data_IF_128089989232
#
_entry.id   IF_128089989232
#
_cell.length_a   1.000
_cell.length_b   1.000
_cell.length_c   1.000
_cell.angle_alpha   90.00
_cell.angle_beta   90.00
_cell.angle_gamma   90.00
#
_symmetry.space_group_name_H-M   'P 1'
#
loop_
_entity.id
_entity.type
_entity.pdbx_description
1 polymer ?
#
# COMPACT_ATOMS: atom_id res chain seq x y z
N UNK A 1 -21.77 -0.75 3.55
CA UNK A 1 -22.21 -0.49 1.52
C UNK A 1 -23.28 -1.32 1.56
N UNK A 2 -24.10 -0.46 0.32
CA UNK A 2 -25.87 -1.29 0.29
C UNK A 2 -25.28 -0.75 -1.45
N UNK A 3 -25.78 -1.43 -2.33
CA UNK A 3 -25.99 -1.05 -3.87
C UNK A 3 -27.62 -0.26 -3.83
N UNK A 4 -27.85 0.87 -4.90
CA UNK A 4 -28.87 1.16 -4.41
C UNK A 4 -30.35 0.56 -4.93
N UNK A 5 -29.89 -0.29 -5.55
CA UNK A 5 -30.81 -1.67 -5.95
C UNK A 5 -31.32 -2.82 -5.39
N UNK A 6 -30.21 -2.60 -4.38
CA UNK A 6 -30.56 -3.94 -3.02
C UNK A 6 -30.21 -3.20 -1.99
N UNK A 7 -31.13 -3.45 -1.20
CA UNK A 7 -31.24 -3.01 0.25
C UNK A 7 -30.00 -3.83 1.42
N UNK A 8 -29.92 -4.89 0.66
CA UNK A 8 -28.74 -5.65 1.59
C UNK A 8 -27.56 -4.92 1.89
N UNK A 9 -27.04 -4.79 3.42
CA UNK A 9 -26.27 -4.59 4.10
C UNK A 9 -25.09 -5.18 4.01
N UNK A 10 -23.63 -4.99 2.70
CA UNK A 10 -22.69 -5.50 2.70
C UNK A 10 -21.65 -5.44 3.42
N UNK A 11 -21.02 -5.63 4.36
CA UNK A 11 -20.04 -5.49 5.24
C UNK A 11 -18.82 -5.36 4.72
N UNK A 12 -18.28 -4.20 4.90
CA UNK A 12 -16.56 -3.70 4.76
C UNK A 12 -15.86 -4.43 5.50
N UNK A 13 -14.65 -5.31 4.47
CA UNK A 13 -14.11 -5.97 5.59
C UNK A 13 -12.29 -5.71 5.64
N UNK A 14 -12.66 -4.89 4.29
CA UNK A 14 -11.15 -4.30 4.07
C UNK A 14 -10.84 -2.98 3.15
N UNK A 15 -10.11 -2.41 3.18
CA UNK A 15 -9.90 -1.04 1.77
C UNK A 15 -8.33 -1.64 1.99
N UNK A 16 -7.72 -2.10 0.91
CA UNK A 16 -6.49 -1.87 -0.04
C UNK A 16 -5.97 -1.76 -1.44
N UNK A 17 -5.20 -1.27 -1.82
CA UNK A 17 -4.84 -1.39 -3.33
C UNK A 17 -5.37 -1.95 -3.91
N UNK A 18 -6.14 -3.10 -3.77
CA UNK A 18 -7.91 -3.99 -4.65
C UNK A 18 -8.21 -3.03 -4.52
N UNK A 19 -9.01 -2.23 -3.82
CA UNK A 19 -10.34 -1.85 -3.24
C UNK A 19 -11.04 -2.18 -2.07
N UNK A 20 -12.52 -1.83 -2.76
CA UNK A 20 -13.01 -2.48 -0.99
C UNK A 20 -13.08 -3.53 -1.06
N UNK A 21 -13.31 -4.55 -0.21
CA UNK A 21 -13.83 -5.86 -0.15
C UNK A 21 -15.02 -6.17 1.09
N UNK A 22 -15.89 -6.63 0.14
CA UNK A 22 -16.94 -6.81 1.25
C UNK A 22 -17.46 -8.08 1.25
N UNK A 23 -18.18 -9.02 2.14
CA UNK A 23 -18.74 -9.91 2.46
C UNK A 23 -20.33 -10.07 1.50
N UNK A 24 -20.58 -10.63 0.82
CA UNK A 24 -22.14 -10.89 0.35
C UNK A 24 -22.61 -12.17 0.24
N UNK A 25 -23.95 -12.79 0.26
CA UNK A 25 -24.04 -14.11 -0.05
C UNK A 25 -24.26 -14.66 -1.21
N UNK A 26 -24.32 -15.91 -1.45
CA UNK A 26 -23.49 -16.04 -2.87
C UNK A 26 -24.81 -16.17 -3.84
N UNK A 27 -26.22 -15.95 -3.39
CA UNK A 27 -27.01 -16.06 -4.02
C UNK A 27 -27.53 -14.15 -4.79
N UNK A 28 -26.70 -13.56 -3.34
CA UNK A 28 -26.97 -11.76 -3.61
C UNK A 28 -25.68 -11.31 -4.48
N UNK A 29 -24.83 -12.55 -5.15
CA UNK A 29 -23.22 -11.71 -5.97
C UNK A 29 -24.14 -10.94 -7.22
N UNK A 30 -23.86 -9.78 -6.90
CA UNK A 30 -23.91 -8.81 -8.12
C UNK A 30 -22.76 -9.62 -9.36
N UNK A 31 -23.13 -9.05 -10.67
CA UNK A 31 -22.96 -9.42 -11.86
C UNK A 31 -21.15 -8.46 -11.60
N UNK A 32 -20.23 -9.26 -12.47
CA UNK A 32 -18.73 -8.65 -12.45
C UNK A 32 -18.91 -8.28 -13.44
N UNK A 33 -17.88 -6.38 -13.43
CA UNK A 33 -17.38 -5.86 -14.19
C UNK A 33 -18.52 -4.55 -14.33
N UNK A 34 -19.79 -4.88 -14.07
CA UNK A 34 -20.90 -3.49 -14.51
C UNK A 34 -20.95 -2.65 -13.14
N UNK A 35 -20.55 -0.84 -13.33
CA UNK A 35 -20.42 -0.03 -12.82
C UNK A 35 -22.13 0.06 -11.70
N UNK A 36 -22.21 -0.11 -11.05
CA UNK A 36 -23.69 -0.31 -10.14
C UNK A 36 -23.37 1.17 -9.05
N UNK A 37 -24.87 2.04 -8.99
CA UNK A 37 -24.69 3.25 -8.03
C UNK A 37 -24.49 2.09 -6.31
N UNK A 38 -23.93 2.55 -5.66
CA UNK A 38 -23.66 2.41 -4.08
C UNK A 38 -23.74 3.44 -3.05
N UNK A 39 -23.96 3.01 -1.76
CA UNK A 39 -24.20 3.59 -0.66
C UNK A 39 -22.80 3.54 0.52
N UNK A 40 -22.23 4.06 0.40
CA UNK A 40 -21.21 3.82 2.08
C UNK A 40 -22.06 4.60 3.05
N UNK A 41 -21.60 3.50 3.99
CA UNK A 41 -23.00 3.63 5.49
C UNK A 41 -21.79 3.41 6.73
N UNK A 42 -21.69 4.39 7.39
CA UNK A 42 -21.64 4.28 8.93
C UNK A 42 -22.04 4.09 9.76
N UNK A 43 -23.42 2.94 10.52
CA UNK A 43 -24.62 3.00 11.17
C UNK A 43 -25.24 3.14 10.23
N UNK A 44 -26.18 4.46 10.54
CA UNK A 44 -27.50 4.87 9.77
C UNK A 44 -26.91 5.92 8.55
N UNK A 45 -25.60 6.65 9.01
CA UNK A 45 -25.21 7.55 8.27
C UNK A 45 -24.55 7.41 6.78
N UNK A 46 -25.31 7.87 5.78
CA UNK A 46 -24.28 7.74 4.33
C UNK A 46 -23.37 9.05 4.43
N UNK A 47 -22.51 7.98 4.04
CA UNK A 47 -21.32 8.86 4.27
C UNK A 47 -20.83 9.08 2.90
N UNK A 48 -21.14 8.67 1.79
CA UNK A 48 -21.43 8.95 0.31
C UNK A 48 -21.92 7.97 -0.73
N UNK A 49 -22.22 8.55 -1.56
CA UNK A 49 -22.92 7.93 -2.89
C UNK A 49 -21.94 7.76 -3.78
N UNK A 50 -21.16 6.90 -4.59
CA UNK A 50 -20.69 6.75 -5.71
C UNK A 50 -21.07 5.45 -6.53
N UNK A 51 -20.22 4.80 -8.12
CA UNK A 51 -20.40 4.34 -8.99
C UNK A 51 -18.83 3.04 -8.91
N UNK A 52 -19.57 1.87 -7.92
CA UNK A 52 -18.32 0.97 -8.04
C UNK A 52 -18.89 -0.61 -8.72
N UNK A 53 -17.72 -0.95 -9.46
CA UNK A 53 -17.68 -2.40 -9.89
C UNK A 53 -17.03 -3.27 -9.43
N UNK A 54 -17.85 -4.38 -9.42
CA UNK A 54 -17.22 -5.53 -8.46
C UNK A 54 -16.37 -6.22 -9.79
N UNK A 55 -14.92 -6.44 -9.09
CA UNK A 55 -13.49 -6.32 -10.28
C UNK A 55 -13.73 -8.20 -9.82
N UNK A 56 -13.47 -8.71 -8.45
CA UNK A 56 -13.18 -10.06 -7.81
C UNK A 56 -14.12 -10.64 -7.15
N UNK A 57 -14.26 -12.03 -7.40
CA UNK A 57 -14.95 -12.75 -6.50
C UNK A 57 -14.07 -13.87 -5.75
N UNK A 58 -14.02 -13.82 -4.58
CA UNK A 58 -13.55 -14.96 -3.86
C UNK A 58 -14.28 -15.87 -3.12
N UNK A 59 -14.40 -17.98 -2.68
CA UNK A 59 -15.46 -17.81 -1.90
C UNK A 59 -15.13 -17.85 -0.50
N UNK A 60 -15.80 -17.68 0.36
CA UNK A 60 -16.04 -18.01 1.84
C UNK A 60 -16.46 -18.99 1.97
N UNK A 61 -16.06 -19.56 3.42
CA UNK A 61 -16.62 -20.58 3.94
C UNK A 61 -18.23 -20.09 4.46
N UNK A 62 -18.85 -21.07 4.16
CA UNK A 62 -20.75 -20.59 4.91
C UNK A 62 -21.70 -20.40 3.59
N UNK A 63 -20.93 -20.20 2.31
CA UNK A 63 -21.40 -20.06 1.08
C UNK A 63 -21.70 -18.42 1.18
N UNK A 64 -20.95 -17.91 2.02
CA UNK A 64 -20.26 -16.42 2.10
C UNK A 64 -19.38 -15.99 -0.07
N UNK A 65 -19.60 -14.89 0.07
CA UNK A 65 -18.22 -14.53 -0.93
C UNK A 65 -17.72 -13.11 -0.60
N UNK A 66 -16.45 -12.85 -0.78
CA UNK A 66 -15.99 -11.87 -0.47
C UNK A 66 -16.04 -11.47 -1.96
N UNK A 67 -16.37 -9.82 -1.97
CA UNK A 67 -16.35 -9.20 -3.35
C UNK A 67 -15.33 -7.88 -3.25
N UNK A 68 -14.42 -7.98 -4.14
CA UNK A 68 -13.30 -6.71 -4.43
C UNK A 68 -14.15 -6.05 -5.33
N UNK A 69 -14.27 -4.34 -4.61
CA UNK A 69 -15.19 -3.45 -5.48
C UNK A 69 -14.14 -2.03 -5.85
N UNK A 70 -14.22 -1.90 -7.08
CA UNK A 70 -13.49 -0.86 -7.33
C UNK A 70 -14.44 0.42 -7.55
N UNK A 71 -14.53 2.03 -7.21
CA UNK A 71 -14.94 3.01 -7.83
C UNK A 71 -14.49 3.39 -8.96
N UNK A 72 -15.58 3.71 -9.65
CA UNK A 72 -15.54 3.11 -11.28
C UNK A 72 -15.12 4.91 -12.27
N UNK A 73 -14.65 5.85 -11.09
CA UNK A 73 -14.28 6.86 -11.74
C UNK A 73 -13.03 7.09 -10.73
N UNK A 74 -12.18 8.49 -11.68
CA UNK A 74 -11.45 8.77 -10.67
C UNK A 74 -11.97 9.94 -9.41
N UNK A 75 -13.20 10.30 -9.96
CA UNK A 75 -13.96 11.42 -8.52
C UNK A 75 -14.49 10.35 -7.78
N UNK A 76 -14.59 9.34 -8.15
CA UNK A 76 -15.44 8.20 -7.03
C UNK A 76 -14.58 8.23 -5.97
N UNK A 77 -12.95 8.15 -6.24
CA UNK A 77 -12.10 7.26 -5.46
C UNK A 77 -11.74 8.99 -4.41
N UNK A 78 -11.61 9.88 -5.06
CA UNK A 78 -11.44 11.30 -3.89
C UNK A 78 -12.73 11.53 -3.20
N UNK A 79 -14.06 11.00 -3.40
CA UNK A 79 -15.02 11.28 -3.41
C UNK A 79 -15.32 10.49 -1.74
N UNK A 80 -14.52 8.89 -2.22
CA UNK A 80 -14.64 8.11 -0.97
C UNK A 80 -13.63 8.22 -0.15
N UNK A 81 -12.47 8.87 -0.49
CA UNK A 81 -11.93 9.21 0.84
C UNK A 81 -12.17 10.29 1.46
N UNK A 82 -12.19 11.45 0.66
CA UNK A 82 -13.07 13.03 1.40
C UNK A 82 -14.04 12.14 2.52
N UNK A 83 -14.90 11.03 1.87
CA UNK A 83 -15.98 11.12 3.15
C UNK A 83 -15.88 10.06 3.84
N UNK A 84 -14.57 9.03 3.74
CA UNK A 84 -13.84 8.66 5.24
C UNK A 84 -13.10 9.80 5.81
N UNK A 85 -12.48 10.55 5.30
CA UNK A 85 -11.25 11.61 6.17
C UNK A 85 -12.43 12.38 7.10
N UNK A 86 -13.45 12.85 6.68
CA UNK A 86 -14.84 14.09 7.32
C UNK A 86 -15.14 12.87 8.60
N UNK A 87 -15.61 11.69 8.18
CA UNK A 87 -16.03 10.21 9.49
C UNK A 87 -15.09 10.73 10.31
N UNK A 88 -13.99 10.23 9.78
CA UNK A 88 -13.00 9.92 11.06
C UNK A 88 -12.44 11.48 12.01
N UNK A 89 -12.62 12.68 11.26
CA UNK A 89 -12.89 13.75 12.06
C UNK A 89 -13.94 13.81 13.12
N UNK A 90 -15.00 13.48 12.56
CA UNK A 90 -16.17 13.18 13.34
C UNK A 90 -16.07 11.82 14.34
N UNK A 91 -15.37 11.48 14.70
CA UNK A 91 -15.48 10.14 14.98
C UNK A 91 -14.43 10.76 16.78
N UNK A 92 -13.11 11.14 15.91
CA UNK A 92 -12.46 11.90 17.23
C UNK A 92 -12.64 13.56 17.69
N UNK A 93 -13.65 14.03 16.95
CA UNK A 93 -14.20 15.09 17.82
C UNK A 93 -15.42 14.66 18.65
N UNK A 94 -16.31 13.31 18.73
CA UNK A 94 -17.73 12.54 19.35
C UNK A 94 -16.60 12.44 20.62
N UNK A 95 -15.44 11.07 20.88
CA UNK A 95 -14.50 10.74 21.68
C UNK A 95 -13.75 11.96 22.77
N UNK A 96 -13.89 13.48 22.30
CA UNK A 96 -13.21 14.02 23.03
C UNK A 96 -14.57 15.00 24.16
N UNK A 97 -15.80 14.75 23.77
CA UNK A 97 -16.74 14.55 24.76
C UNK A 97 -17.73 13.17 25.00
N UNK A 98 -17.52 12.80 25.93
CA UNK A 98 -18.69 11.01 26.56
C UNK A 98 -18.37 9.90 25.72
N UNK A 99 -17.80 9.15 26.11
CA UNK A 99 -17.47 7.92 25.95
C UNK A 99 -16.80 7.20 24.45
N UNK A 100 -15.79 6.40 24.85
CA UNK A 100 -15.22 5.92 23.53
C UNK A 100 -15.74 4.57 22.70
N UNK A 101 -16.23 5.17 21.66
CA UNK A 101 -16.61 4.01 20.81
C UNK A 101 -15.06 2.98 20.38
N UNK A 102 -15.32 2.22 21.28
CA UNK A 102 -13.83 0.98 21.18
C UNK A 102 -14.26 0.42 19.49
N UNK A 103 -13.69 0.82 18.71
CA UNK A 103 -13.08 0.13 17.41
C UNK A 103 -12.77 -1.65 18.34
N UNK A 104 -13.45 -2.19 18.55
CA UNK A 104 -12.79 -3.52 18.81
C UNK A 104 -11.54 -4.23 17.48
N UNK A 105 -10.93 -3.78 17.83
CA UNK A 105 -9.61 -4.31 17.15
C UNK A 105 -9.70 -5.73 17.71
N UNK A 106 -10.05 -6.79 16.16
CA UNK A 106 -10.05 -8.49 16.80
C UNK A 106 -8.99 -8.42 17.55
N UNK A 107 -8.69 -8.96 18.67
CA UNK A 107 -7.98 -9.34 19.84
C UNK A 107 -6.71 -10.22 18.23
N UNK A 108 -5.10 -9.80 18.45
CA UNK A 108 -4.09 -10.41 17.88
C UNK A 108 -3.98 -11.99 18.19
N UNK A 109 -4.77 -13.04 17.44
CA UNK A 109 -4.25 -13.90 17.41
C UNK A 109 -2.92 -14.02 17.52
N UNK A 110 -2.58 -15.14 18.39
CA UNK A 110 -0.81 -14.98 18.72
C UNK A 110 -0.30 -15.16 17.49
N UNK A 111 1.10 -14.47 17.24
CA UNK A 111 1.80 -14.29 15.79
C UNK A 111 2.49 -15.67 16.07
N UNK A 112 2.12 -16.90 15.24
CA UNK A 112 2.75 -18.50 14.65
C UNK A 112 3.75 -17.44 13.69
N UNK A 113 5.09 -17.19 14.34
CA UNK A 113 6.50 -17.14 13.86
C UNK A 113 6.72 -18.02 12.56
N UNK A 114 6.07 -18.00 11.59
CA UNK A 114 6.10 -18.22 10.30
C UNK A 114 6.60 -17.35 8.95
N UNK A 115 7.78 -17.44 8.62
CA UNK A 115 8.43 -16.59 8.06
C UNK A 115 7.33 -15.60 6.76
N UNK A 116 8.23 -14.41 6.64
CA UNK A 116 7.29 -13.66 5.86
C UNK A 116 7.14 -14.52 3.94
N UNK A 117 5.61 -14.64 3.77
CA UNK A 117 5.43 -15.14 2.44
C UNK A 117 5.62 -14.54 1.00
N UNK A 118 7.19 -14.76 0.30
CA UNK A 118 7.34 -14.49 -0.52
C UNK A 118 6.11 -15.01 -1.76
N UNK A 119 5.66 -14.02 -2.28
CA UNK A 119 4.85 -14.41 -3.52
C UNK A 119 5.36 -14.61 -4.58
N UNK A 120 6.38 -15.60 -4.69
CA UNK A 120 6.86 -15.90 -6.05
C UNK A 120 6.03 -15.91 -7.30
N UNK A 121 5.89 -15.01 -8.45
CA UNK A 121 5.06 -15.22 -9.55
C UNK A 121 5.65 -16.20 -10.53
N UNK A 122 4.94 -17.20 -11.15
CA UNK A 122 5.33 -18.42 -11.64
C UNK A 122 5.71 -17.46 -13.10
N UNK A 123 6.82 -18.25 -12.92
CA UNK A 123 7.62 -17.94 -14.82
C UNK A 123 7.08 -18.87 -15.74
N UNK A 124 6.38 -18.43 -16.59
CA UNK A 124 5.67 -19.17 -17.84
C UNK A 124 6.68 -20.45 -18.24
N UNK A 125 6.21 -21.89 -17.96
CA UNK A 125 6.49 -22.70 -18.46
C UNK A 125 6.03 -23.05 -19.55
N UNK A 126 6.89 -22.91 -21.04
CA UNK A 126 6.85 -23.15 -23.02
C UNK A 126 7.00 -24.35 -22.80
N UNK A 127 5.91 -25.19 -22.60
CA UNK A 127 6.15 -26.65 -23.04
C UNK A 127 6.62 -26.78 -24.65
N UNK A 128 7.96 -26.79 -25.37
CA UNK A 128 8.25 -27.70 -26.81
C UNK A 128 8.38 -28.79 -26.59
N UNK A 129 7.12 -29.40 -27.73
CA UNK A 129 7.34 -30.55 -28.00
C UNK A 129 8.72 -30.83 -28.52
N UNK A 130 8.93 -32.82 -28.13
CA UNK A 130 10.12 -33.41 -28.61
C UNK A 130 9.81 -33.98 -30.12
N UNK A 131 11.31 -33.89 -30.95
CA UNK A 131 11.52 -34.06 -32.05
C UNK A 131 12.47 -34.54 -32.45
N UNK A 132 13.18 -35.70 -32.80
CA UNK A 132 14.25 -36.13 -33.48
C UNK A 132 15.17 -35.63 -33.88
N UNK A 133 16.79 -35.49 -33.78
CA UNK A 133 17.83 -36.09 -34.09
C UNK A 133 18.31 -35.89 -35.39
N UNK A 134 19.77 -35.57 -35.40
CA UNK A 134 20.70 -36.06 -36.24
C UNK A 134 21.93 -34.73 -36.34
N UNK A 135 22.96 -34.66 -35.86
CA UNK A 135 24.53 -35.38 -36.34
C UNK A 135 25.11 -34.47 -37.10
N UNK A 136 26.40 -34.07 -36.88
CA UNK A 136 27.19 -33.15 -37.79
C UNK A 136 27.60 -31.87 -37.50
N UNK A 137 28.54 -31.06 -37.26
CA UNK A 137 30.18 -31.53 -37.43
C UNK A 137 30.75 -29.88 -36.90
N UNK A 138 31.82 -30.03 -36.38
CA UNK A 138 33.02 -29.82 -35.90
C UNK A 138 32.84 -27.51 -36.46
N UNK A 139 33.22 -26.85 -35.95
CA UNK A 139 34.04 -25.71 -36.31
C UNK A 139 33.97 -24.25 -35.32
N UNK A 140 35.31 -24.17 -34.62
CA UNK A 140 35.37 -22.98 -33.84
C UNK A 140 34.89 -21.55 -34.75
N UNK A 141 34.75 -20.51 -33.96
CA UNK A 141 34.36 -19.20 -35.21
C UNK A 141 33.84 -18.40 -33.78
N UNK A 142 34.95 -17.75 -32.76
CA UNK A 142 34.54 -16.30 -32.63
C UNK A 142 33.52 -15.35 -33.10
N UNK A 143 32.12 -14.86 -31.73
CA UNK A 143 31.27 -14.16 -32.51
C UNK A 143 30.34 -13.53 -31.50
N UNK A 144 30.68 -13.73 -30.01
CA UNK A 144 29.50 -12.97 -29.44
C UNK A 144 29.10 -11.89 -29.76
N UNK A 145 28.29 -11.42 -30.51
CA UNK A 145 27.78 -10.34 -30.71
C UNK A 145 26.18 -10.05 -30.39
N UNK A 146 25.68 -10.77 -29.47
CA UNK A 146 24.57 -10.41 -29.29
C UNK A 146 24.05 -11.10 -27.28
N UNK A 147 25.08 -11.10 -26.81
CA UNK A 147 24.56 -11.49 -25.01
C UNK A 147 23.88 -10.48 -24.94
N UNK A 148 22.77 -10.03 -24.45
CA UNK A 148 21.51 -9.45 -24.12
C UNK A 148 21.64 -8.21 -23.57
N UNK A 149 21.23 -6.83 -24.70
CA UNK A 149 21.44 -5.54 -24.37
C UNK A 149 20.32 -5.19 -23.42
N UNK A 150 19.88 -6.36 -22.37
CA UNK A 150 18.94 -6.65 -21.40
C UNK A 150 20.08 -5.75 -19.73
N UNK A 151 20.22 -4.04 -20.09
CA UNK A 151 20.65 -3.70 -19.39
C UNK A 151 20.48 -3.97 -17.87
N UNK A 152 21.12 -4.10 -16.89
CA UNK A 152 21.20 -4.52 -15.41
C UNK A 152 20.28 -3.95 -14.82
N UNK A 153 18.55 -3.62 -14.54
CA UNK A 153 18.19 -2.90 -13.82
C UNK A 153 18.33 -3.79 -12.60
N UNK A 154 18.72 -3.15 -11.96
CA UNK A 154 18.49 -3.52 -9.91
C UNK A 154 17.57 -3.26 -9.72
N UNK A 155 17.21 -3.60 -8.96
CA UNK A 155 15.65 -3.77 -7.88
C UNK A 155 16.60 -2.44 -6.81
N UNK A 156 16.28 -1.09 -6.74
CA UNK A 156 16.67 -0.31 -5.77
C UNK A 156 16.08 0.34 -4.91
N UNK A 157 16.07 0.49 -3.34
CA UNK A 157 15.14 1.25 -2.50
C UNK A 157 15.61 2.67 -2.37
N UNK A 158 14.54 3.81 -1.71
CA UNK A 158 14.79 4.76 -1.26
C UNK A 158 13.89 4.87 -0.41
N UNK A 159 14.30 5.20 1.16
CA UNK A 159 13.20 4.85 1.69
C UNK A 159 13.01 6.87 2.80
N UNK A 160 11.66 7.13 2.64
CA UNK A 160 11.24 7.99 2.95
C UNK A 160 10.22 8.07 3.82
N UNK A 161 10.10 9.66 5.02
CA UNK A 161 8.91 9.71 6.12
C UNK A 161 7.95 11.05 5.95
N UNK A 162 7.13 10.71 6.36
CA UNK A 162 6.39 11.89 6.45
C UNK A 162 5.40 11.89 7.94
N UNK A 163 6.00 12.84 8.13
CA UNK A 163 5.66 13.68 9.74
C UNK A 163 4.10 13.99 9.36
N UNK A 164 3.03 13.60 10.18
CA UNK A 164 1.67 14.03 10.44
C UNK A 164 1.10 15.10 11.79
N UNK A 165 -0.02 15.26 11.72
CA UNK A 165 -0.13 16.75 12.98
C UNK A 165 -0.85 15.59 14.17
N UNK A 166 -0.97 14.31 13.79
CA UNK A 166 -1.06 12.88 14.85
C UNK A 166 -1.05 11.77 14.59
N UNK A 167 -1.32 10.78 15.83
CA UNK A 167 -1.08 9.03 15.31
C UNK A 167 -2.55 8.86 14.39
N UNK A 168 -3.66 9.31 14.97
CA UNK A 168 -4.80 9.20 13.50
C UNK A 168 -4.61 9.45 12.42
N UNK A 169 -3.75 10.65 12.16
CA UNK A 169 -3.66 11.47 10.75
C UNK A 169 -2.78 10.19 10.07
N UNK A 170 -1.51 10.00 10.70
CA UNK A 170 -0.30 8.31 10.50
C UNK A 170 -1.29 7.41 10.27
N UNK A 171 -1.94 6.96 11.21
CA UNK A 171 -3.09 5.93 10.23
C UNK A 171 -3.74 6.01 9.14
N UNK A 172 -4.32 7.12 9.08
CA UNK A 172 -5.16 7.46 7.88
C UNK A 172 -4.37 7.43 6.78
N UNK A 173 -3.77 8.18 6.65
CA UNK A 173 -2.77 8.41 5.49
C UNK A 173 -1.85 7.11 5.31
N UNK A 174 -1.52 6.23 6.14
CA UNK A 174 -0.87 5.52 5.75
C UNK A 174 -1.65 3.89 4.71
N UNK A 175 -3.15 4.30 4.81
CA UNK A 175 -4.10 3.28 4.03
C UNK A 175 -4.33 4.03 2.60
N UNK A 176 -4.08 5.24 3.11
CA UNK A 176 -4.47 6.12 1.63
C UNK A 176 -3.37 5.64 0.82
N UNK A 177 -2.31 5.78 1.10
CA UNK A 177 -1.00 5.44 0.28
C UNK A 177 -0.66 4.05 -0.52
N UNK A 178 -1.26 3.30 0.46
CA UNK A 178 -1.23 1.95 -0.15
C UNK A 178 -2.27 1.91 -1.22
N UNK A 179 -3.34 2.81 -0.96
CA UNK A 179 -4.34 2.55 -1.65
C UNK A 179 -4.39 3.19 -3.19
N UNK A 180 -3.09 4.03 -2.91
CA UNK A 180 -3.09 4.91 -4.51
C UNK A 180 -1.69 4.59 -5.29
N UNK A 181 -1.47 3.23 -4.62
CA UNK A 181 0.02 2.95 -5.46
C UNK A 181 -0.07 2.75 -6.60
N UNK A 182 -0.69 2.89 -7.56
CA UNK A 182 -1.06 1.96 -8.76
C UNK A 182 -0.61 3.82 -9.28
N UNK A 183 -1.34 4.95 -8.97
CA UNK A 183 -0.85 6.25 -9.08
C UNK A 183 0.21 6.72 -8.67
N UNK A 184 0.34 6.58 -8.00
CA UNK A 184 1.81 6.99 -7.28
C UNK A 184 3.00 5.99 -8.01
N UNK A 185 2.83 4.82 -8.18
CA UNK A 185 3.36 4.24 -9.47
C UNK A 185 3.40 5.10 -11.03
N UNK A 186 2.53 5.53 -11.59
CA UNK A 186 1.92 6.38 -12.49
C UNK A 186 3.11 7.32 -12.51
N UNK A 187 3.23 8.02 -11.22
CA UNK A 187 3.67 9.42 -11.45
C UNK A 187 5.10 9.07 -11.22
N UNK A 188 5.95 8.44 -10.53
CA UNK A 188 6.95 7.70 -10.76
C UNK A 188 7.80 7.82 -12.24
N UNK A 189 6.70 7.02 -12.81
CA UNK A 189 6.66 6.95 -14.25
C UNK A 189 6.95 7.76 -14.94
N UNK A 190 6.16 8.90 -14.71
CA UNK A 190 6.32 10.36 -15.58
C UNK A 190 7.16 11.39 -15.16
N UNK A 191 7.72 10.94 -14.12
CA UNK A 191 8.78 11.47 -13.71
C UNK A 191 10.15 11.31 -14.46
N UNK A 192 10.28 9.65 -14.37
CA UNK A 192 11.29 9.67 -15.16
C UNK A 192 10.94 7.80 -15.48
N UNK A 193 11.15 7.94 -17.63
CA UNK A 193 10.92 7.03 -18.27
C UNK A 193 11.43 5.28 -17.86
N UNK A 194 12.74 5.67 -17.21
CA UNK A 194 13.78 4.86 -16.81
C UNK A 194 13.58 4.42 -15.05
N UNK A 195 12.73 4.70 -14.70
CA UNK A 195 12.42 4.22 -13.26
C UNK A 195 10.52 3.51 -13.32
N UNK A 196 11.17 2.46 -12.99
CA UNK A 196 9.15 1.64 -12.56
C UNK A 196 9.23 1.30 -11.02
N UNK A 197 8.32 1.84 -10.01
CA UNK A 197 8.19 1.45 -8.88
C UNK A 197 7.31 0.40 -9.35
N UNK A 198 8.45 -0.89 -8.33
CA UNK A 198 7.38 -2.08 -8.11
C UNK A 198 6.89 -2.29 -6.85
N UNK A 199 7.02 -1.93 -5.67
CA UNK A 199 6.46 -1.88 -4.56
C UNK A 199 6.68 -0.62 -3.21
N UNK A 200 6.21 -0.50 -2.29
CA UNK A 200 5.53 0.43 -1.35
C UNK A 200 5.74 -0.73 -0.61
N UNK A 201 6.74 -0.29 0.89
CA UNK A 201 6.60 -0.58 2.25
C UNK A 201 6.41 0.21 2.98
N UNK A 202 4.79 0.33 3.91
CA UNK A 202 4.71 1.69 5.20
C UNK A 202 5.05 0.79 6.54
N UNK A 203 5.14 1.59 7.26
CA UNK A 203 5.14 1.23 8.57
C UNK A 203 5.20 2.86 9.31
N UNK A 204 3.81 2.89 10.28
CA UNK A 204 3.16 3.98 11.29
C UNK A 204 4.00 3.92 12.24
N UNK A 205 5.02 4.92 12.78
CA UNK A 205 4.96 5.20 13.99
C UNK A 205 4.97 6.56 14.76
N UNK A 206 4.02 6.64 15.69
CA UNK A 206 3.48 7.64 16.36
C UNK A 206 2.57 8.56 15.16
N UNK A 207 2.96 9.75 14.73
CA UNK A 207 2.88 10.75 14.20
C UNK A 207 3.47 10.51 13.07
N UNK A 208 4.55 9.86 12.45
CA UNK A 208 5.06 9.52 11.14
C UNK A 208 4.98 8.23 10.52
N UNK A 209 5.13 8.19 9.20
CA UNK A 209 4.69 7.52 8.23
C UNK A 209 5.70 6.62 7.46
N UNK A 210 6.63 5.85 7.82
CA UNK A 210 7.57 5.70 6.76
C UNK A 210 7.92 5.10 5.68
N UNK A 211 8.26 5.06 4.47
CA UNK A 211 7.36 4.65 3.27
C UNK A 211 8.81 4.14 2.92
N UNK A 212 9.07 3.11 2.43
CA UNK A 212 10.12 2.43 1.32
C UNK A 212 9.83 1.89 0.22
N UNK A 213 10.46 3.11 -0.64
CA UNK A 213 9.88 2.66 -2.55
C UNK A 213 10.73 1.86 -2.65
N UNK A 214 10.44 0.65 -3.37
CA UNK A 214 11.39 -0.46 -4.44
C UNK A 214 11.21 -0.20 -5.71
N UNK A 215 12.33 0.52 -6.58
CA UNK A 215 12.33 0.89 -8.43
C UNK A 215 13.13 -0.61 -8.68
N UNK A 216 12.91 -0.49 -10.20
CA UNK A 216 13.60 -1.38 -11.03
C UNK A 216 14.39 -0.26 -11.94
N UNK A 217 15.17 0.04 -11.68
CA UNK A 217 15.96 1.63 -12.46
C UNK A 217 17.25 1.40 -12.20
N UNK A 218 18.43 2.03 -12.90
CA UNK A 218 19.30 2.44 -12.29
C UNK A 218 19.07 3.71 -10.90
N UNK A 219 20.55 3.23 -9.69
CA UNK A 219 20.29 3.75 -8.94
C UNK A 219 20.56 5.27 -8.83
N UNK A 220 20.92 6.38 -9.87
CA UNK A 220 20.81 7.58 -9.78
C UNK A 220 19.72 8.43 -10.51
N UNK A 221 19.06 7.42 -10.76
CA UNK A 221 17.42 8.14 -11.21
C UNK A 221 16.56 8.05 -9.73
N UNK A 222 16.95 7.05 -8.85
CA UNK A 222 16.04 6.61 -8.05
C UNK A 222 15.64 7.80 -6.79
N UNK A 223 16.95 8.43 -6.37
CA UNK A 223 16.30 9.59 -5.71
C UNK A 223 15.53 10.95 -6.04
N UNK A 224 16.20 11.51 -6.48
CA UNK A 224 15.13 12.40 -7.41
C UNK A 224 13.75 12.06 -7.77
N UNK A 225 13.32 10.73 -8.33
CA UNK A 225 12.30 10.40 -9.05
C UNK A 225 11.31 9.96 -7.67
N UNK A 226 11.79 9.95 -6.26
CA UNK A 226 11.67 9.65 -5.01
C UNK A 226 11.11 11.23 -4.44
N UNK A 227 12.27 11.69 -4.15
CA UNK A 227 11.81 13.13 -3.98
C UNK A 227 10.22 13.81 -4.66
N UNK A 228 10.47 13.68 -6.16
CA UNK A 228 9.19 14.27 -6.99
C UNK A 228 7.71 13.55 -6.45
N UNK A 229 8.15 12.38 -6.52
CA UNK A 229 6.62 11.06 -6.14
C UNK A 229 6.45 11.89 -4.14
N UNK A 230 7.35 12.54 -3.23
CA UNK A 230 7.18 12.74 -1.95
C UNK A 230 6.26 14.06 -2.20
N UNK A 231 7.09 14.95 -3.09
CA UNK A 231 5.93 16.39 -3.05
C UNK A 231 4.67 16.51 -3.70
N UNK A 232 4.57 15.32 -4.61
CA UNK A 232 2.96 14.88 -5.08
C UNK A 232 2.04 14.24 -4.34
N UNK A 233 3.03 13.36 -3.06
CA UNK A 233 2.19 12.88 -2.39
C UNK A 233 1.59 13.74 -1.38
N UNK A 234 2.44 14.96 -1.02
CA UNK A 234 2.15 16.23 -0.09
C UNK A 234 1.27 17.05 -0.75
N UNK A 235 1.40 17.24 -1.70
CA UNK A 235 0.61 18.46 -2.27
C UNK A 235 -1.16 17.74 -2.94
N UNK A 236 -0.99 16.01 -2.96
CA UNK A 236 -2.25 15.54 -3.32
C UNK A 236 -3.09 15.29 -1.71
N UNK A 237 -2.10 14.84 -0.92
CA UNK A 237 -2.82 14.59 0.57
C UNK A 237 -3.60 16.46 1.25
N UNK A 238 -2.53 17.34 0.83
CA UNK A 238 -3.31 18.37 0.71
C UNK A 238 -4.63 18.71 0.50
N UNK A 239 -4.88 18.46 -1.02
CA UNK A 239 -5.69 18.60 -1.66
C UNK A 239 -7.05 17.92 -1.84
N UNK A 240 -6.74 16.62 -1.60
CA UNK A 240 -7.55 15.56 -1.47
C UNK A 240 -8.15 15.80 0.30
N UNK A 241 -7.00 15.89 1.00
CA UNK A 241 -7.86 15.57 2.37
C UNK A 241 -7.46 16.70 3.76
N UNK A 242 -7.36 17.71 3.15
CA UNK A 242 -7.12 18.41 4.07
C UNK A 242 -5.51 18.55 5.28
N UNK A 243 -4.80 17.68 4.51
CA UNK A 243 -3.72 17.66 5.87
C UNK A 243 -2.55 17.89 5.19
N UNK A 244 -1.92 18.14 6.47
CA UNK A 244 -0.53 19.25 6.57
C UNK A 244 0.20 17.79 6.36
N UNK A 245 1.34 17.52 5.88
CA UNK A 245 2.12 16.55 5.36
C UNK A 245 3.80 17.08 5.50
N UNK A 246 4.95 16.54 5.90
CA UNK A 246 6.01 17.14 5.68
C UNK A 246 6.57 16.11 5.05
N UNK A 247 7.45 16.17 4.14
CA UNK A 247 7.96 14.53 3.98
C UNK A 247 9.67 14.92 4.20
N UNK A 248 10.63 13.70 4.55
CA UNK A 248 11.60 13.73 4.04
C UNK A 248 12.72 12.30 3.63
N UNK A 249 13.70 12.17 2.79
CA UNK A 249 14.45 11.03 2.68
C UNK A 249 15.06 10.64 3.36
N UNK A 250 15.32 9.38 3.39
CA UNK A 250 15.67 8.63 4.73
C UNK A 250 17.08 8.31 3.98
N UNK A 251 18.51 8.88 4.14
CA UNK A 251 19.61 8.44 3.32
C UNK A 251 19.81 8.24 2.21
N UNK A 252 20.99 7.20 1.82
CA UNK A 252 21.13 7.60 0.10
C UNK A 252 20.25 6.41 -0.78
N UNK A 253 19.86 6.23 -1.91
CA UNK A 253 18.80 5.15 -2.53
C UNK A 253 20.17 3.78 -2.78
N UNK A 254 19.50 2.42 -2.00
CA UNK A 254 20.16 1.22 -1.66
C UNK A 254 19.89 -0.02 -3.24
N UNK A 255 20.75 -0.31 -3.67
CA UNK A 255 20.82 -1.40 -4.32
C UNK A 255 20.31 -2.69 -3.55
N UNK A 256 19.59 -3.31 -3.60
CA UNK A 256 19.03 -4.12 -2.98
C UNK A 256 19.52 -5.44 -2.89
N UNK A 257 20.03 -5.86 -1.97
CA UNK A 257 21.08 -7.70 -2.15
C UNK A 257 19.69 -8.16 -1.79
N UNK A 258 18.84 -7.85 -0.59
CA UNK A 258 18.10 -8.59 -0.10
C UNK A 258 17.20 -7.74 0.54
N UNK A 259 15.20 -7.88 0.27
CA UNK A 259 14.67 -6.83 0.39
C UNK A 259 13.95 -6.73 1.64
N UNK A 260 14.45 -7.62 3.22
CA UNK A 260 13.82 -7.36 3.87
C UNK A 260 14.20 -6.61 5.33
N UNK A 261 15.85 -5.69 4.90
CA UNK A 261 16.01 -5.20 6.17
C UNK A 261 15.77 -3.77 6.76
N UNK A 262 15.05 -3.41 7.46
CA UNK A 262 14.88 -1.53 7.54
C UNK A 262 15.87 -1.57 8.43
N UNK A 263 16.71 -0.09 7.38
CA UNK A 263 17.82 0.59 8.50
C UNK A 263 17.23 1.73 9.21
N UNK A 264 16.53 0.86 10.70
CA UNK A 264 15.75 1.53 11.78
C UNK A 264 16.48 2.92 11.75
N UNK A 265 15.96 3.74 12.20
CA UNK A 265 16.80 4.81 13.06
C UNK A 265 17.69 4.56 14.28
N UNK A 266 18.69 4.43 14.28
CA UNK A 266 18.99 3.72 15.80
C UNK A 266 18.90 4.47 16.67
N UNK A 267 18.01 4.71 17.94
CA UNK A 267 17.57 5.75 19.20
C UNK A 267 18.56 6.19 18.99
N UNK A 268 19.28 7.05 18.80
CA UNK A 268 20.27 8.45 19.51
C UNK A 268 20.27 8.08 21.05
N UNK A 269 20.31 7.04 22.25
CA UNK A 269 20.52 7.40 23.54
C UNK A 269 21.78 8.12 23.55
N UNK A 270 21.01 9.39 24.53
CA UNK A 270 22.02 10.73 24.42
C UNK A 270 22.18 10.03 26.23
N UNK A 271 23.65 9.47 25.87
CA UNK A 271 24.34 9.00 27.06
C UNK A 271 24.92 10.38 28.32
N UNK A 272 23.76 10.83 29.20
CA UNK A 272 23.72 11.74 29.71
C UNK A 272 24.42 11.48 30.65
N UNK A 273 25.72 10.99 31.25
CA UNK A 273 26.50 10.62 32.45
C UNK A 273 26.53 12.14 33.07
N UNK A 274 25.42 11.54 34.55
CA UNK A 274 24.76 12.91 35.70
C UNK A 274 24.95 12.06 36.65
N UNK A 275 26.01 12.11 37.31
CA UNK A 275 26.42 11.17 38.91
C UNK A 275 25.35 12.15 40.04
N UNK A 276 24.40 11.27 40.64
CA UNK A 276 23.85 11.33 41.89
C UNK A 276 24.47 10.62 42.53
N UNK A 277 24.95 10.58 43.92
CA UNK A 277 25.04 9.81 44.72
C UNK A 277 24.45 9.82 46.07
N UNK A 278 23.09 9.24 46.26
CA UNK A 278 22.60 8.98 47.41
C UNK A 278 23.02 8.74 48.32
N UNK A 279 24.16 8.64 49.94
CA UNK A 279 24.00 8.34 51.05
C UNK A 279 22.90 8.54 52.05
N UNK A 280 22.41 7.85 52.32
CA UNK A 280 21.28 7.92 53.44
C UNK A 280 22.02 6.67 54.49
N UNK A 281 22.44 7.55 55.60
CA UNK A 281 22.55 7.10 56.96
C UNK A 281 21.84 8.22 58.08
N UNK A 282 20.82 7.88 58.66
CA UNK A 282 20.58 8.12 60.01
C UNK A 282 20.31 9.98 60.06
#
# INVERSE_FOLDING_TARGET
>A
MQFADDPVAMPLIKLDRQGLTVTVGEADRPALGLPRRARIVAGHETLCELRLVARRSAPLRGGAVALTLQPSRADDHALLWRALRAYQIHLGGVASGDEPVQWTSPAPAEPDYSAPRAVRLPLGANAAKKGKRSQSERSDGTGSHWANAAGLRSLVSCDAAFSLAGPEDAWFFSHWLDYHFAEIRAWAKMSDATVDLREIFIRVADHEVEVRFVFQSPERAVRAATETVCGRIEAEAARQLGMTVEHWLSGAATTLASTTAWSGRGAVVGSCAGGYSFSSKY
#
